data_IF_553997951778
#
_entry.id   IF_553997951778
#
_cell.length_a   1.000
_cell.length_b   1.000
_cell.length_c   1.000
_cell.angle_alpha   90.00
_cell.angle_beta   90.00
_cell.angle_gamma   90.00
#
_symmetry.space_group_name_H-M   'P 1'
#
loop_
_entity.id
_entity.type
_entity.pdbx_description
1 polymer ?
#
# COMPACT_ATOMS: atom_id res chain seq x y z
N UNK A 1 -29.39 32.53 2.75
CA UNK A 1 -27.84 32.59 2.55
C UNK A 1 -27.22 31.78 3.16
N UNK A 2 -26.85 30.65 3.28
CA UNK A 2 -26.15 29.77 4.03
C UNK A 2 -24.66 30.19 4.10
N UNK A 3 -24.39 30.51 5.08
CA UNK A 3 -23.05 30.77 6.05
C UNK A 3 -22.32 29.28 6.01
N UNK A 4 -20.78 30.13 4.98
CA UNK A 4 -19.98 28.68 4.64
C UNK A 4 -19.10 28.23 5.65
N UNK A 5 -19.53 27.27 6.56
CA UNK A 5 -18.71 26.70 7.73
C UNK A 5 -17.52 27.40 7.46
N UNK A 6 -16.66 27.89 8.27
CA UNK A 6 -15.25 28.00 8.49
C UNK A 6 -14.50 27.08 9.11
N UNK A 7 -13.60 26.57 8.02
CA UNK A 7 -13.13 25.18 8.16
C UNK A 7 -11.86 25.65 9.60
N UNK A 8 -12.07 26.85 9.84
CA UNK A 8 -10.69 27.15 10.86
C UNK A 8 -11.32 26.35 12.38
N UNK A 9 -10.30 25.61 12.93
CA UNK A 9 -10.29 25.08 14.11
C UNK A 9 -10.99 26.38 15.05
N UNK A 10 -11.21 26.24 16.26
CA UNK A 10 -11.38 26.87 17.52
C UNK A 10 -10.12 26.25 18.35
N UNK A 11 -9.33 27.86 19.29
CA UNK A 11 -8.46 27.03 20.05
C UNK A 11 -8.57 26.04 21.19
N UNK A 12 -9.87 25.96 21.51
CA UNK A 12 -10.40 24.20 22.27
C UNK A 12 -10.36 23.44 21.39
N UNK A 13 -10.54 23.51 20.27
CA UNK A 13 -11.10 22.49 19.45
C UNK A 13 -9.30 21.98 19.01
N UNK A 14 -8.70 22.88 18.45
CA UNK A 14 -7.35 22.78 18.31
C UNK A 14 -6.78 21.94 19.53
N UNK A 15 -6.55 22.46 20.78
CA UNK A 15 -6.09 21.73 22.10
C UNK A 15 -6.37 20.29 22.31
N UNK A 16 -8.17 19.70 22.01
CA UNK A 16 -8.58 18.93 22.14
C UNK A 16 -7.74 18.08 21.11
N UNK A 17 -7.77 18.58 19.89
CA UNK A 17 -6.90 17.39 18.69
C UNK A 17 -5.46 17.03 19.33
N UNK A 18 -4.87 18.07 19.10
CA UNK A 18 -3.23 17.92 20.17
C UNK A 18 -3.06 16.97 20.98
N UNK A 19 -4.24 16.97 22.01
CA UNK A 19 -4.37 16.22 23.07
C UNK A 19 -4.27 14.46 22.53
N UNK A 20 -5.42 14.47 21.89
CA UNK A 20 -5.66 12.73 21.01
C UNK A 20 -4.39 12.62 20.25
N UNK A 21 -3.57 13.67 19.57
CA UNK A 21 -2.39 13.22 18.95
C UNK A 21 -1.11 12.69 20.06
N UNK A 22 -1.21 13.65 21.04
CA UNK A 22 0.43 13.44 21.82
C UNK A 22 -0.75 11.96 22.48
N UNK A 23 -1.45 11.68 22.91
CA UNK A 23 -1.78 10.39 24.05
C UNK A 23 -1.91 9.08 22.69
N UNK A 24 -2.04 9.35 21.69
CA UNK A 24 -1.99 8.28 20.35
C UNK A 24 -0.07 8.13 20.47
N UNK A 25 0.54 9.29 20.58
CA UNK A 25 1.87 8.62 20.12
C UNK A 25 2.65 8.24 21.09
N UNK A 26 2.21 8.59 22.51
CA UNK A 26 2.55 8.42 23.68
C UNK A 26 2.29 6.61 24.11
N UNK A 27 1.31 6.15 23.97
CA UNK A 27 0.37 5.21 24.40
C UNK A 27 -0.01 3.99 23.47
N UNK A 28 -0.04 4.38 21.87
CA UNK A 28 0.09 3.87 20.84
C UNK A 28 -1.56 3.30 20.49
N UNK A 29 -2.58 3.98 21.06
CA UNK A 29 -4.00 4.20 21.23
C UNK A 29 -4.96 5.59 21.73
N UNK A 30 -6.47 5.55 21.05
CA UNK A 30 -6.91 6.74 21.70
C UNK A 30 -7.20 6.43 22.72
N UNK A 31 -7.35 8.29 23.63
CA UNK A 31 -8.01 8.49 24.37
C UNK A 31 -8.80 8.42 25.19
N UNK A 32 -9.37 7.81 25.72
CA UNK A 32 -11.38 7.81 26.54
C UNK A 32 -11.85 9.39 26.86
N UNK A 33 -13.10 9.65 27.26
CA UNK A 33 -13.31 10.86 26.99
C UNK A 33 -13.16 11.70 28.46
N UNK A 34 -12.86 10.76 29.16
CA UNK A 34 -12.48 11.32 30.52
C UNK A 34 -10.45 11.16 30.48
N UNK A 35 -10.13 10.82 29.83
CA UNK A 35 -8.78 11.27 29.58
C UNK A 35 -8.76 12.68 28.98
N UNK A 36 -8.78 12.84 27.91
CA UNK A 36 -9.28 13.82 27.18
C UNK A 36 -9.89 14.82 28.35
N UNK A 37 -11.19 14.85 28.89
CA UNK A 37 -11.51 15.99 30.01
C UNK A 37 -10.31 16.32 30.94
N UNK A 38 -9.30 15.64 31.51
CA UNK A 38 -8.18 15.57 32.39
C UNK A 38 -7.55 16.56 31.74
N UNK A 39 -7.10 16.42 30.41
CA UNK A 39 -5.85 16.40 30.18
C UNK A 39 -5.97 17.94 29.53
N UNK A 40 -7.25 18.37 28.97
CA UNK A 40 -7.96 19.77 28.35
C UNK A 40 -8.44 20.83 29.71
N UNK A 41 -7.95 20.33 30.88
CA UNK A 41 -9.25 21.14 32.08
C UNK A 41 -10.39 20.91 31.70
N UNK A 42 -11.48 20.15 31.19
CA UNK A 42 -12.92 20.29 30.84
C UNK A 42 -13.55 19.67 32.12
N UNK A 43 -14.27 19.86 32.72
CA UNK A 43 -15.01 19.09 33.82
C UNK A 43 -16.43 18.54 33.11
N UNK A 44 -16.72 18.44 32.08
CA UNK A 44 -17.91 18.11 31.40
C UNK A 44 -17.72 17.54 30.22
N UNK A 45 -17.96 16.30 29.86
CA UNK A 45 -18.09 15.13 29.06
C UNK A 45 -18.72 15.38 27.99
N UNK A 46 -19.98 16.11 28.00
CA UNK A 46 -20.99 16.77 26.84
C UNK A 46 -20.15 17.63 26.25
N UNK A 47 -18.84 18.48 26.78
CA UNK A 47 -18.80 19.62 26.46
C UNK A 47 -17.77 18.95 25.64
N UNK A 48 -16.72 17.98 25.46
CA UNK A 48 -15.61 17.45 25.08
C UNK A 48 -16.24 16.50 24.12
N UNK A 49 -17.62 15.54 24.03
CA UNK A 49 -18.21 15.37 23.17
C UNK A 49 -18.91 16.40 21.87
N UNK A 50 -19.64 17.15 22.46
CA UNK A 50 -19.68 18.64 21.23
C UNK A 50 -18.29 19.05 20.70
N UNK A 51 -17.44 19.23 21.32
CA UNK A 51 -16.13 19.55 20.52
C UNK A 51 -15.49 18.53 19.58
N UNK A 52 -15.93 17.05 20.17
CA UNK A 52 -15.70 16.09 19.19
C UNK A 52 -16.47 16.05 18.21
N UNK A 53 -17.80 16.10 17.88
CA UNK A 53 -18.58 16.26 17.24
C UNK A 53 -18.43 17.30 15.87
N UNK A 54 -17.63 18.47 16.28
CA UNK A 54 -17.61 19.56 15.43
C UNK A 54 -16.10 19.20 14.71
N UNK A 55 -15.28 18.38 15.37
CA UNK A 55 -14.17 17.76 14.96
C UNK A 55 -14.51 17.26 13.88
N UNK A 56 -15.10 16.02 14.07
CA UNK A 56 -15.32 14.99 13.13
C UNK A 56 -16.40 15.58 11.93
N UNK A 57 -17.68 16.74 11.90
CA UNK A 57 -18.23 17.28 10.99
C UNK A 57 -16.93 18.37 10.70
N UNK A 58 -15.89 18.71 10.65
CA UNK A 58 -14.67 19.32 10.18
C UNK A 58 -13.43 18.60 9.36
N UNK A 59 -14.06 17.14 9.31
CA UNK A 59 -13.06 16.07 8.70
C UNK A 59 -11.65 16.07 9.47
N UNK A 60 -11.14 16.38 11.11
CA UNK A 60 -10.26 16.60 11.37
C UNK A 60 -10.37 14.56 12.16
N UNK A 61 -11.06 14.26 12.43
CA UNK A 61 -11.64 12.64 13.45
C UNK A 61 -11.97 12.36 12.63
N UNK A 62 -12.28 10.76 13.06
CA UNK A 62 -13.44 9.70 12.44
C UNK A 62 -13.63 9.30 13.67
N UNK A 63 -14.88 8.71 13.90
CA UNK A 63 -14.99 7.65 15.43
C UNK A 63 -15.77 6.84 14.61
N UNK A 64 -15.34 5.33 15.41
CA UNK A 64 -16.44 3.97 15.03
C UNK A 64 -17.32 3.88 16.01
N UNK A 65 -18.54 4.30 15.56
CA UNK A 65 -19.95 3.84 16.22
C UNK A 65 -19.86 2.00 16.68
N UNK A 66 -19.17 2.34 18.34
CA UNK A 66 -19.32 0.89 19.09
C UNK A 66 -18.50 0.82 19.80
N UNK A 67 -17.19 1.64 19.11
CA UNK A 67 -15.82 1.14 20.18
C UNK A 67 -15.54 2.07 21.28
N UNK A 68 -15.30 1.78 22.53
CA UNK A 68 -15.00 2.58 23.60
C UNK A 68 -13.63 3.59 23.58
N UNK A 69 -12.43 3.04 22.69
CA UNK A 69 -11.86 4.01 22.23
C UNK A 69 -12.05 4.12 20.06
N UNK A 70 -13.00 4.49 19.58
CA UNK A 70 -12.84 4.81 18.50
C UNK A 70 -12.54 5.52 17.71
N UNK A 71 -11.39 6.68 18.15
CA UNK A 71 -11.47 7.88 17.92
C UNK A 71 -9.98 7.75 17.01
N UNK A 72 -10.03 7.91 15.66
CA UNK A 72 -9.17 8.52 14.64
C UNK A 72 -8.77 9.13 14.10
N UNK A 73 -7.66 10.49 14.19
CA UNK A 73 -7.53 12.11 13.47
C UNK A 73 -7.28 11.41 12.36
N UNK A 74 -7.85 12.12 11.29
CA UNK A 74 -8.04 12.57 9.95
C UNK A 74 -6.69 13.56 9.49
N UNK A 75 -5.81 12.76 8.98
CA UNK A 75 -4.69 12.92 7.81
C UNK A 75 -4.58 15.00 7.75
N UNK A 76 -5.77 15.61 8.12
CA UNK A 76 -5.82 16.74 7.63
C UNK A 76 -5.12 17.97 8.51
N UNK A 77 -4.57 17.57 9.68
CA UNK A 77 -4.10 18.34 10.49
C UNK A 77 -2.64 18.84 10.23
N UNK A 78 -2.42 20.09 10.28
CA UNK A 78 -1.02 21.11 9.92
C UNK A 78 -0.02 21.23 8.41
N UNK A 79 -0.42 22.35 8.06
CA UNK A 79 0.84 22.56 7.09
C UNK A 79 2.30 22.88 7.71
N UNK A 80 2.77 21.92 8.71
CA UNK A 80 4.00 22.64 9.44
C UNK A 80 4.32 20.97 9.77
N UNK A 81 4.08 19.81 9.47
CA UNK A 81 4.87 18.71 10.30
C UNK A 81 5.52 17.89 8.44
N UNK A 82 6.44 18.52 7.80
CA UNK A 82 6.69 18.28 6.66
C UNK A 82 7.99 16.75 6.96
N UNK A 83 8.15 16.32 7.64
CA UNK A 83 8.80 14.80 8.23
C UNK A 83 8.56 14.13 9.64
N UNK A 84 6.62 13.66 9.46
CA UNK A 84 6.67 12.89 9.97
C UNK A 84 4.89 12.85 9.59
N UNK A 85 4.23 11.88 9.19
CA UNK A 85 3.10 11.00 9.55
C UNK A 85 2.90 9.98 8.64
N UNK A 86 3.82 9.38 7.70
CA UNK A 86 3.48 8.00 6.68
C UNK A 86 3.14 6.85 6.94
N UNK A 87 2.79 6.84 8.18
CA UNK A 87 2.21 5.42 8.82
C UNK A 87 0.95 4.62 8.59
N UNK A 88 0.17 5.31 7.56
CA UNK A 88 -1.40 4.94 7.57
C UNK A 88 -1.53 4.57 5.80
N UNK A 89 -0.57 4.81 4.92
CA UNK A 89 -0.82 4.26 3.48
C UNK A 89 0.54 3.07 3.26
N UNK A 90 0.38 1.93 3.97
CA UNK A 90 1.03 0.82 3.39
C UNK A 90 -0.43 -0.06 3.41
N UNK A 91 0.20 -0.86 2.47
CA UNK A 91 -0.92 -2.05 2.06
C UNK A 91 0.06 -3.46 1.99
N UNK A 92 -0.50 -4.41 2.81
CA UNK A 92 0.01 -5.49 3.04
C UNK A 92 0.11 -6.35 1.64
N UNK A 93 1.12 -6.22 1.28
CA UNK A 93 1.00 -7.55 -0.79
C UNK A 93 1.47 -8.62 0.21
N UNK A 94 0.98 -9.61 -0.88
CA UNK A 94 1.51 -10.89 -0.79
C UNK A 94 2.39 -11.11 -1.34
N UNK A 95 3.52 -12.25 -1.25
CA UNK A 95 4.60 -12.27 -1.59
C UNK A 95 4.54 -13.95 -2.16
N UNK A 96 4.67 -14.21 -3.38
CA UNK A 96 4.21 -15.24 -3.69
C UNK A 96 5.47 -16.34 -3.83
N UNK A 97 5.73 -17.17 -3.31
CA UNK A 97 6.80 -18.43 -2.93
C UNK A 97 6.77 -19.07 -4.46
N UNK A 98 5.36 -19.79 -5.10
CA UNK A 98 5.16 -21.13 -6.08
C UNK A 98 4.31 -20.36 -6.17
N UNK A 99 4.42 -20.67 -7.81
CA UNK A 99 3.06 -20.47 -8.77
C UNK A 99 2.88 -22.08 -9.77
N UNK A 100 1.72 -22.40 -9.52
CA UNK A 100 1.33 -23.26 -9.66
C UNK A 100 0.33 -23.08 -10.93
N UNK A 101 0.66 -23.86 -12.12
CA UNK A 101 -0.12 -24.01 -13.16
C UNK A 101 -1.45 -24.31 -12.66
N UNK A 102 -2.57 -23.37 -13.20
CA UNK A 102 -4.07 -23.66 -12.97
C UNK A 102 -4.43 -23.24 -12.15
N UNK A 103 -3.81 -23.14 -10.89
CA UNK A 103 -4.35 -22.17 -9.63
C UNK A 103 -4.04 -20.81 -9.90
N UNK A 104 -5.45 -20.17 -8.97
CA UNK A 104 -4.72 -18.85 -9.16
C UNK A 104 -3.99 -17.99 -8.19
N UNK A 105 -3.05 -17.01 -8.94
CA UNK A 105 -1.71 -17.05 -8.29
C UNK A 105 -1.96 -16.24 -6.76
N UNK A 106 -3.13 -15.81 -6.63
CA UNK A 106 -3.22 -15.14 -5.46
C UNK A 106 -3.79 -16.18 -4.43
N UNK A 107 -3.87 -17.47 -5.13
CA UNK A 107 -4.61 -18.49 -3.36
C UNK A 107 -3.56 -18.44 -2.39
N UNK A 108 -4.43 -19.00 -1.36
CA UNK A 108 -3.30 -18.62 0.05
C UNK A 108 -2.68 -19.71 0.17
N UNK A 109 -2.81 -20.92 -0.69
CA UNK A 109 -1.48 -21.86 -0.39
C UNK A 109 0.06 -21.18 -1.24
N UNK A 110 -0.05 -20.62 -2.21
CA UNK A 110 0.88 -19.80 -2.99
C UNK A 110 1.74 -18.79 -2.14
N UNK A 111 1.13 -17.94 -1.20
CA UNK A 111 1.07 -16.93 -0.18
C UNK A 111 2.31 -17.34 0.84
N UNK A 112 3.44 -16.86 1.04
CA UNK A 112 4.65 -17.46 1.83
C UNK A 112 4.52 -16.45 3.20
N UNK A 113 4.45 -14.98 2.73
CA UNK A 113 4.09 -14.30 3.79
C UNK A 113 3.52 -12.74 3.31
N UNK A 114 3.47 -11.54 3.76
CA UNK A 114 2.94 -9.98 3.41
C UNK A 114 4.61 -9.16 3.39
N UNK A 115 4.07 -8.05 2.98
CA UNK A 115 5.18 -7.50 2.70
C UNK A 115 4.61 -6.27 2.69
N UNK A 116 5.38 -4.89 3.68
CA UNK A 116 4.44 -4.23 3.63
C UNK A 116 5.47 -3.00 2.47
N UNK A 117 4.31 -2.37 1.63
CA UNK A 117 4.24 -1.75 0.52
C UNK A 117 3.96 0.15 0.73
N UNK A 118 4.23 1.05 0.62
CA UNK A 118 3.62 2.29 0.64
C UNK A 118 2.48 2.15 -0.68
N UNK A 119 1.46 2.82 -0.66
CA UNK A 119 0.07 2.70 -1.21
C UNK A 119 0.47 2.90 -2.22
N UNK A 120 1.14 4.03 -2.45
CA UNK A 120 1.40 4.91 -3.77
C UNK A 120 1.88 3.91 -4.85
N UNK A 121 2.45 3.10 -4.69
CA UNK A 121 3.18 1.86 -5.43
C UNK A 121 2.42 1.07 -5.72
N UNK A 122 0.70 0.86 -4.87
CA UNK A 122 -0.28 0.13 -5.36
C UNK A 122 -1.40 0.46 -5.47
N UNK A 123 -1.34 1.76 -6.73
CA UNK A 123 -2.51 2.28 -6.63
C UNK A 123 -4.05 1.54 -6.78
N UNK A 124 -4.91 0.91 -5.89
CA UNK A 124 -5.84 0.69 -6.14
C UNK A 124 -6.28 -0.95 -6.99
N UNK A 125 -5.49 -1.49 -7.47
CA UNK A 125 -5.08 -2.47 -8.00
C UNK A 125 -4.14 -3.89 -7.01
N UNK A 126 -4.54 -5.24 -8.13
CA UNK A 126 -4.72 -6.47 -6.81
C UNK A 126 -2.61 -6.13 -7.64
N UNK A 127 -1.77 -6.49 -6.44
CA UNK A 127 -0.48 -6.99 -6.50
C UNK A 127 -0.36 -7.62 -5.73
N UNK A 128 1.01 -8.31 -6.21
CA UNK A 128 1.90 -9.45 -5.69
C UNK A 128 3.29 -9.04 -5.73
N UNK A 129 4.02 -9.81 -4.85
CA UNK A 129 5.88 -9.81 -4.93
C UNK A 129 6.24 -11.50 -5.11
N UNK A 130 6.90 -11.17 -6.41
CA UNK A 130 7.52 -12.76 -6.43
C UNK A 130 9.26 -12.47 -6.09
N UNK A 131 9.83 -13.18 -5.83
CA UNK A 131 11.70 -13.24 -5.40
C UNK A 131 12.14 -13.97 -6.91
N UNK A 132 12.74 -13.13 -7.07
CA UNK A 132 13.64 -13.16 -8.28
C UNK A 132 14.53 -14.32 -8.33
N UNK A 133 14.73 -14.91 -9.40
CA UNK A 133 15.59 -16.63 -9.18
C UNK A 133 16.53 -15.81 -10.65
N UNK A 134 17.77 -15.78 -10.60
CA UNK A 134 19.03 -15.89 -11.52
C UNK A 134 19.04 -14.24 -12.28
N UNK A 135 20.03 -14.63 -12.90
CA UNK A 135 20.69 -13.31 -13.83
C UNK A 135 19.92 -12.82 -15.54
N UNK A 136 18.81 -13.58 -14.91
CA UNK A 136 18.17 -13.19 -16.73
C UNK A 136 18.05 -11.77 -16.91
N UNK A 137 17.41 -10.97 -16.40
CA UNK A 137 17.28 -9.04 -15.95
C UNK A 137 18.37 -8.52 -15.78
N UNK A 138 19.54 -8.49 -15.35
CA UNK A 138 20.79 -7.55 -14.58
C UNK A 138 21.04 -6.62 -15.75
N UNK A 139 20.65 -6.19 -16.48
CA UNK A 139 21.21 -5.12 -17.50
C UNK A 139 19.94 -3.99 -16.96
N UNK A 140 18.59 -4.39 -16.61
CA UNK A 140 18.15 -3.11 -15.91
C UNK A 140 17.49 -3.11 -14.61
N UNK A 141 18.87 -3.71 -13.84
CA UNK A 141 19.37 -3.64 -12.61
C UNK A 141 17.86 -4.38 -11.68
N UNK A 142 17.55 -5.60 -12.33
CA UNK A 142 16.80 -6.64 -11.59
C UNK A 142 17.84 -7.98 -11.04
N UNK A 143 18.36 -8.59 -10.05
CA UNK A 143 19.01 -9.13 -9.80
C UNK A 143 18.02 -10.06 -8.71
N UNK A 144 19.48 -11.17 -9.29
CA UNK A 144 19.45 -12.21 -8.40
C UNK A 144 19.04 -11.93 -6.48
N UNK A 145 17.47 -12.81 -6.34
CA UNK A 145 17.24 -12.38 -5.27
C UNK A 145 16.33 -10.94 -4.33
N UNK A 146 16.23 -10.30 -5.21
CA UNK A 146 15.17 -9.22 -5.34
C UNK A 146 13.69 -9.99 -5.07
N UNK A 147 13.28 -8.72 -4.76
CA UNK A 147 11.35 -8.74 -4.70
C UNK A 147 11.27 -8.12 -5.79
N UNK A 148 10.29 -8.60 -7.18
CA UNK A 148 9.42 -7.61 -7.82
C UNK A 148 7.90 -7.35 -7.39
N UNK A 149 7.27 -6.13 -7.33
CA UNK A 149 6.04 -5.48 -7.20
C UNK A 149 5.95 -5.94 -8.72
N UNK A 150 4.58 -6.74 -8.93
CA UNK A 150 3.88 -6.82 -9.61
C UNK A 150 2.26 -6.66 -9.75
N UNK A 151 2.34 -5.70 -10.97
CA UNK A 151 0.43 -5.62 -10.94
C UNK A 151 -0.44 -6.72 -11.41
N UNK A 152 -0.84 -6.95 -11.24
CA UNK A 152 -1.64 -8.05 -11.96
C UNK A 152 -2.47 -7.81 -13.22
N UNK A 153 -2.50 -8.44 -14.43
CA UNK A 153 -3.14 -8.13 -15.14
C UNK A 153 -2.76 -9.34 -16.18
N UNK A 154 -3.83 -9.56 -17.15
CA UNK A 154 -3.49 -10.69 -17.96
C UNK A 154 -3.03 -10.76 -19.49
N UNK A 155 -2.71 -9.43 -19.83
CA UNK A 155 -2.24 -8.75 -20.77
C UNK A 155 -1.14 -7.62 -21.01
N UNK A 156 -0.10 -7.60 -21.83
CA UNK A 156 1.16 -6.71 -21.93
C UNK A 156 1.57 -6.44 -23.32
N UNK A 157 2.29 -4.82 -23.09
CA UNK A 157 2.34 -4.43 -24.63
C UNK A 157 4.06 -4.72 -24.63
N UNK A 158 4.74 -4.51 -26.17
CA UNK A 158 5.59 -4.62 -26.83
C UNK A 158 6.58 -3.87 -25.38
N UNK A 159 7.78 -4.28 -24.43
CA UNK A 159 8.66 -3.69 -23.66
C UNK A 159 8.27 -3.83 -22.17
N UNK A 160 7.20 -4.56 -22.06
CA UNK A 160 6.70 -4.32 -20.67
C UNK A 160 7.70 -5.30 -20.14
N UNK A 161 7.88 -4.95 -18.55
CA UNK A 161 8.80 -5.96 -18.02
C UNK A 161 7.64 -7.25 -17.10
N UNK A 162 7.78 -8.40 -17.68
CA UNK A 162 6.70 -9.09 -17.08
C UNK A 162 6.75 -10.25 -16.19
N UNK A 163 5.91 -11.11 -15.22
CA UNK A 163 5.73 -12.31 -14.65
C UNK A 163 4.75 -12.90 -15.70
N UNK A 164 5.76 -13.67 -16.95
CA UNK A 164 4.92 -14.72 -17.20
C UNK A 164 5.06 -16.66 -16.87
N UNK A 165 3.92 -17.57 -17.38
CA UNK A 165 3.94 -18.83 -17.04
C UNK A 165 4.00 -19.57 -18.41
N UNK A 166 5.20 -20.06 -18.40
CA UNK A 166 5.34 -21.37 -19.41
C UNK A 166 5.79 -22.18 -19.03
N UNK A 167 4.57 -22.86 -19.48
CA UNK A 167 4.42 -24.58 -18.36
C UNK A 167 3.62 -24.43 -17.52
N UNK A 168 5.04 -24.59 -16.56
CA UNK A 168 5.15 -24.73 -15.02
C UNK A 168 5.81 -23.80 -13.70
N UNK A 169 6.64 -23.19 -15.08
CA UNK A 169 7.39 -22.22 -14.26
C UNK A 169 7.49 -20.67 -14.64
N UNK A 170 7.43 -19.94 -13.44
CA UNK A 170 7.34 -18.25 -13.66
C UNK A 170 8.19 -17.78 -13.65
N UNK A 171 8.08 -16.94 -14.69
CA UNK A 171 9.50 -16.17 -15.62
C UNK A 171 9.54 -14.88 -15.34
N UNK A 172 10.94 -13.52 -15.13
CA UNK A 172 10.30 -12.03 -15.57
C UNK A 172 11.53 -11.87 -16.98
N UNK A 173 10.11 -11.59 -17.61
CA UNK A 173 11.52 -11.02 -19.30
C UNK A 173 10.95 -9.98 -19.91
N UNK A 174 11.29 -9.14 -20.47
CA UNK A 174 10.88 -8.18 -21.25
C UNK A 174 9.98 -8.47 -22.27
N UNK A 175 8.80 -8.65 -22.45
CA UNK A 175 7.86 -8.88 -23.81
C UNK A 175 7.33 -8.15 -24.67
N UNK A 176 7.46 -9.05 -25.86
CA UNK A 176 7.10 -8.90 -27.13
C UNK A 176 6.38 -9.63 -27.79
N UNK A 177 5.03 -8.88 -28.42
CA UNK A 177 4.54 -10.10 -29.58
C UNK A 177 4.96 -9.77 -31.11
N UNK A 178 4.99 -11.19 -31.40
CA UNK A 178 5.63 -11.07 -32.74
C UNK A 178 4.36 -11.88 -33.57
N UNK A 179 4.73 -11.75 -34.67
CA UNK A 179 3.65 -12.32 -36.07
C UNK A 179 3.22 -13.50 -35.83
N UNK A 180 3.37 -14.27 -35.47
CA UNK A 180 3.01 -16.29 -34.99
C UNK A 180 3.79 -17.19 -33.30
N UNK A 181 4.04 -15.79 -32.45
CA UNK A 181 4.79 -16.20 -31.05
C UNK A 181 5.01 -15.01 -30.15
N UNK A 182 5.14 -15.56 -29.23
CA UNK A 182 5.74 -13.98 -28.12
C UNK A 182 7.00 -14.61 -28.01
N UNK A 183 7.58 -13.02 -27.94
CA UNK A 183 9.28 -13.47 -27.46
C UNK A 183 9.15 -12.87 -26.45
N UNK A 184 10.22 -13.85 -25.44
CA UNK A 184 10.12 -13.27 -23.94
C UNK A 184 11.99 -13.37 -23.72
N UNK A 185 12.16 -11.22 -24.21
CA UNK A 185 13.47 -11.66 -23.64
C UNK A 185 14.14 -11.07 -22.48
N UNK A 186 15.34 -11.90 -22.11
CA UNK A 186 16.02 -11.96 -21.18
C UNK A 186 17.19 -10.35 -21.22
N UNK A 187 17.07 -9.28 -19.87
CA UNK A 187 17.98 -8.48 -20.16
C UNK A 187 19.23 -8.68 -19.61
N UNK A 188 19.69 -9.49 -20.51
CA UNK A 188 21.06 -10.42 -20.15
C UNK A 188 21.98 -10.60 -21.74
N UNK A 189 22.78 -10.25 -22.29
CA UNK A 189 22.91 -9.75 -23.44
C UNK A 189 23.60 -11.47 -23.41
N UNK A 190 23.95 -12.52 -22.35
CA UNK A 190 24.67 -13.41 -22.45
C UNK A 190 23.78 -15.06 -22.63
N UNK A 191 21.96 -14.14 -22.46
CA UNK A 191 21.14 -15.07 -22.56
C UNK A 191 20.14 -14.69 -23.93
N UNK A 192 19.80 -16.23 -24.72
CA UNK A 192 18.70 -16.23 -25.44
C UNK A 192 17.05 -15.70 -25.51
N UNK A 193 16.87 -15.37 -26.14
CA UNK A 193 15.50 -15.09 -26.42
C UNK A 193 14.56 -16.22 -25.87
N UNK A 194 13.35 -16.51 -25.42
CA UNK A 194 12.61 -17.63 -25.32
C UNK A 194 11.47 -17.24 -26.23
N UNK A 195 10.88 -18.07 -27.45
CA UNK A 195 9.92 -17.67 -28.46
C UNK A 195 9.04 -18.89 -27.65
N UNK A 196 8.12 -18.35 -27.83
CA UNK A 196 6.84 -19.38 -27.40
C UNK A 196 5.21 -18.98 -28.13
N UNK A 197 4.39 -19.91 -28.45
CA UNK A 197 2.86 -20.10 -28.65
C UNK A 197 2.22 -19.88 -27.80
N UNK A 198 2.07 -20.38 -26.66
CA UNK A 198 1.49 -20.35 -25.39
C UNK A 198 2.64 -19.64 -23.86
N UNK A 199 1.38 -18.50 -23.66
CA UNK A 199 1.93 -17.93 -22.78
C UNK A 199 0.74 -16.96 -21.79
N UNK A 200 1.02 -17.88 -20.48
CA UNK A 200 0.05 -16.97 -19.38
C UNK A 200 0.66 -15.75 -18.99
N UNK A 201 0.53 -14.36 -19.05
CA UNK A 201 0.87 -12.91 -18.45
C UNK A 201 0.21 -12.99 -17.09
N UNK A 202 0.67 -13.21 -15.99
CA UNK A 202 0.63 -13.32 -14.66
C UNK A 202 0.48 -11.84 -14.28
N UNK A 203 1.22 -10.62 -14.72
CA UNK A 203 1.36 -9.35 -14.35
C UNK A 203 2.14 -8.44 -14.58
N UNK A 204 2.45 -7.10 -14.91
CA UNK A 204 3.38 -6.07 -15.12
C UNK A 204 4.06 -6.07 -13.94
N UNK A 205 5.73 -6.09 -14.31
CA UNK A 205 6.52 -5.68 -13.36
C UNK A 205 6.51 -4.02 -12.79
N UNK A 206 5.80 -3.23 -11.70
CA UNK A 206 6.20 -1.91 -11.33
C UNK A 206 7.21 -1.63 -10.21
N UNK A 207 7.95 -2.67 -10.02
CA UNK A 207 9.19 -1.56 -8.48
C UNK A 207 9.27 -3.11 -8.35
N UNK A 208 10.79 -2.54 -7.71
CA UNK A 208 12.17 -3.49 -7.49
C UNK A 208 12.30 -2.86 -6.29
N UNK A 209 11.98 -4.09 -5.17
CA UNK A 209 12.47 -3.96 -3.44
C UNK A 209 13.63 -4.89 -3.18
N UNK A 210 15.04 -4.45 -3.05
CA UNK A 210 16.42 -5.27 -2.51
C UNK A 210 16.81 -4.54 -1.26
N UNK A 211 16.76 -5.76 -0.25
CA UNK A 211 17.50 -5.96 0.56
C UNK A 211 19.33 -5.99 0.78
N UNK A 212 19.72 -5.21 0.87
CA UNK A 212 20.97 -4.93 0.79
C UNK A 212 22.24 -5.62 2.38
#
# INVERSE_FOLDING_TARGET
MARKASNVLTDKQQEILECIEEYMRDRGYPPSIRDICKQVGLSSSSTVFSHLNALEKKGYITRDDGAMRGIRVAAKSNVNSAYMDQSDDVVEVPVIGKVAAGMPILATENVERTFPVPSDFAPGQEVFMLKVKGESMIEIGILDGDYVLVQRQSSARDGDVIVALIGEEATVKTYYKERDCFRLQPENRYMKAIYTKELVVLGKVVGVFRKM
#
